data_IF_484367538165
#
_entry.id   IF_484367538165
#
_cell.length_a   1.000
_cell.length_b   1.000
_cell.length_c   1.000
_cell.angle_alpha   90.00
_cell.angle_beta   90.00
_cell.angle_gamma   90.00
#
_symmetry.space_group_name_H-M   'P 1'
#
loop_
_entity.id
_entity.type
_entity.pdbx_description
1 polymer ?
#
# COMPACT_ATOMS: atom_id res chain seq x y z
N UNK A 1 -23.79 -8.11 41.95
CA UNK A 1 -22.46 -8.33 41.95
C UNK A 1 -22.24 -9.46 42.33
N UNK A 2 -22.68 -10.46 41.07
CA UNK A 2 -22.61 -11.64 40.63
C UNK A 2 -22.12 -11.39 39.25
N UNK A 3 -22.03 -10.69 38.54
CA UNK A 3 -21.62 -10.52 36.82
C UNK A 3 -20.19 -10.12 36.63
N UNK A 4 -19.67 -9.50 37.66
CA UNK A 4 -18.53 -9.17 37.34
C UNK A 4 -17.41 -10.50 37.76
N UNK A 5 -17.86 -11.36 37.88
CA UNK A 5 -16.63 -12.68 38.63
C UNK A 5 -16.51 -13.52 37.32
N UNK A 6 -17.38 -13.65 36.99
CA UNK A 6 -17.49 -15.01 35.40
C UNK A 6 -16.69 -14.12 34.10
N UNK A 7 -16.51 -12.58 34.24
CA UNK A 7 -15.45 -11.89 33.34
C UNK A 7 -14.43 -12.24 33.50
N UNK A 8 -13.76 -12.17 34.38
CA UNK A 8 -11.94 -12.60 34.94
C UNK A 8 -11.77 -14.27 34.72
N UNK A 9 -12.74 -14.74 34.75
CA UNK A 9 -12.06 -16.59 34.10
C UNK A 9 -11.85 -17.03 32.93
N UNK A 10 -12.40 -16.16 32.04
CA UNK A 10 -11.98 -16.25 30.81
C UNK A 10 -10.84 -16.06 30.13
N UNK A 11 -10.35 -15.07 30.78
CA UNK A 11 -8.95 -14.49 29.88
C UNK A 11 -7.33 -15.03 30.56
N UNK A 12 -7.50 -16.12 31.34
CA UNK A 12 -6.14 -16.93 31.68
C UNK A 12 -6.07 -18.14 31.19
N UNK A 13 -6.62 -18.54 29.98
CA UNK A 13 -6.32 -19.68 29.34
C UNK A 13 -5.70 -19.54 27.95
N UNK A 14 -5.54 -18.41 27.29
CA UNK A 14 -4.49 -18.06 26.01
C UNK A 14 -3.17 -17.94 26.03
N UNK A 15 -2.70 -18.33 27.29
CA UNK A 15 -0.75 -18.21 27.72
C UNK A 15 -0.25 -19.81 27.50
N UNK A 16 -0.18 -20.78 26.73
CA UNK A 16 0.81 -21.73 26.15
C UNK A 16 0.96 -22.17 24.55
N UNK A 17 2.00 -21.63 23.88
CA UNK A 17 2.40 -22.10 22.46
C UNK A 17 3.22 -20.72 22.26
N UNK A 18 4.35 -20.49 22.47
CA UNK A 18 5.27 -20.08 21.63
C UNK A 18 6.81 -20.71 21.93
N UNK A 19 6.54 -21.70 20.69
CA UNK A 19 8.16 -22.76 21.02
C UNK A 19 9.19 -21.86 20.10
N UNK A 20 9.68 -21.16 20.61
CA UNK A 20 11.17 -20.32 20.18
C UNK A 20 12.19 -21.45 19.65
N UNK A 21 12.47 -21.56 18.61
CA UNK A 21 13.99 -22.28 17.98
C UNK A 21 14.97 -20.90 17.85
N UNK A 22 15.83 -21.20 18.89
CA UNK A 22 17.11 -20.15 18.51
C UNK A 22 17.54 -20.33 17.88
N UNK A 23 18.21 -19.74 16.77
CA UNK A 23 19.41 -20.01 15.62
C UNK A 23 20.60 -19.90 16.72
N UNK A 24 21.37 -21.09 16.41
CA UNK A 24 22.59 -21.34 17.38
C UNK A 24 23.78 -21.21 16.09
N UNK A 25 24.12 -19.64 16.66
CA UNK A 25 25.06 -19.13 15.80
C UNK A 25 26.72 -20.08 15.84
N UNK A 26 26.76 -20.91 14.85
CA UNK A 26 28.51 -21.66 14.71
C UNK A 26 29.65 -21.02 13.96
N UNK A 27 30.17 -20.02 14.95
CA UNK A 27 31.28 -20.13 13.62
C UNK A 27 31.93 -21.03 13.75
N UNK A 28 32.51 -21.70 12.28
CA UNK A 28 33.95 -22.61 12.49
C UNK A 28 33.91 -22.97 10.82
N UNK A 29 35.06 -22.11 10.89
CA UNK A 29 35.85 -21.93 9.93
C UNK A 29 36.66 -23.03 9.54
N UNK A 30 36.23 -23.86 8.93
CA UNK A 30 36.87 -25.03 8.40
C UNK A 30 35.86 -25.90 6.83
N UNK A 31 36.48 -25.76 5.91
CA UNK A 31 36.61 -26.41 4.65
C UNK A 31 36.62 -28.02 5.06
N UNK A 32 35.92 -29.12 4.54
CA UNK A 32 36.41 -30.19 3.98
C UNK A 32 35.82 -30.74 3.02
N UNK A 33 36.85 -30.43 1.84
CA UNK A 33 36.99 -31.00 0.85
C UNK A 33 35.98 -32.53 1.84
N UNK A 34 35.31 -33.07 1.30
CA UNK A 34 34.80 -34.63 1.33
C UNK A 34 33.92 -35.24 0.60
N UNK A 35 34.14 -35.50 -0.64
CA UNK A 35 33.46 -36.09 -1.69
C UNK A 35 33.14 -37.68 -0.57
N UNK A 36 31.77 -37.04 0.43
CA UNK A 36 31.39 -38.39 0.95
C UNK A 36 30.20 -39.05 0.01
N UNK A 37 31.03 -40.20 -1.31
CA UNK A 37 30.47 -41.01 -2.00
C UNK A 37 29.48 -41.35 -0.81
N UNK A 38 28.03 -41.39 -0.99
CA UNK A 38 27.14 -42.30 -0.44
C UNK A 38 26.40 -42.99 -1.66
N UNK A 39 27.38 -44.01 -2.39
CA UNK A 39 27.22 -44.82 -2.88
C UNK A 39 27.16 -45.92 -1.83
N UNK A 40 26.31 -45.87 -0.89
CA UNK A 40 25.47 -47.20 0.04
C UNK A 40 25.39 -48.30 -1.19
N UNK A 41 26.88 -49.01 -1.22
CA UNK A 41 26.52 -50.27 -2.18
C UNK A 41 25.42 -51.47 -1.71
N UNK A 42 24.21 -50.66 -1.97
CA UNK A 42 23.52 -51.63 -1.86
C UNK A 42 23.24 -53.35 -2.53
N UNK A 43 23.43 -54.35 -1.74
CA UNK A 43 23.58 -55.47 -2.69
C UNK A 43 22.34 -56.02 -3.17
N UNK A 44 22.62 -56.14 -4.59
CA UNK A 44 21.14 -56.16 -5.15
C UNK A 44 20.85 -57.63 -5.22
N UNK A 45 20.55 -58.67 -4.35
CA UNK A 45 20.04 -59.60 -3.98
C UNK A 45 19.15 -59.46 -2.81
N UNK A 46 19.36 -58.25 -1.95
CA UNK A 46 17.87 -58.20 -1.20
C UNK A 46 17.36 -57.02 -1.27
N UNK A 47 17.29 -56.70 -2.09
CA UNK A 47 16.14 -55.75 -2.31
C UNK A 47 14.32 -56.31 -3.68
N UNK A 48 13.75 -56.22 -2.81
CA UNK A 48 12.31 -56.72 -3.85
C UNK A 48 12.03 -55.97 -5.15
N UNK A 49 11.25 -56.57 -5.90
CA UNK A 49 10.74 -56.26 -6.96
C UNK A 49 10.51 -54.89 -7.37
N UNK A 50 10.11 -54.08 -6.45
CA UNK A 50 9.37 -53.17 -6.41
C UNK A 50 10.41 -51.90 -5.93
N UNK A 51 11.19 -52.27 -5.18
CA UNK A 51 12.35 -51.50 -4.82
C UNK A 51 13.06 -51.43 -5.89
N UNK A 52 13.85 -52.79 -6.58
CA UNK A 52 14.58 -52.48 -7.94
C UNK A 52 13.92 -51.47 -9.12
N UNK A 53 12.39 -51.48 -9.26
CA UNK A 53 12.17 -50.80 -9.88
C UNK A 53 11.89 -49.59 -9.44
N UNK A 54 11.69 -48.93 -8.26
CA UNK A 54 12.30 -47.50 -7.86
C UNK A 54 13.55 -47.03 -8.14
N UNK A 55 14.40 -47.94 -8.14
CA UNK A 55 15.91 -47.91 -8.26
C UNK A 55 16.18 -47.48 -9.61
N UNK A 56 15.90 -48.28 -10.79
CA UNK A 56 15.51 -48.36 -12.39
C UNK A 56 14.96 -46.88 -12.76
N UNK A 57 14.31 -46.63 -12.09
CA UNK A 57 13.51 -44.84 -12.33
C UNK A 57 14.06 -43.88 -11.66
N UNK A 58 15.07 -44.14 -10.53
CA UNK A 58 15.54 -43.10 -10.33
C UNK A 58 16.64 -42.61 -10.95
N UNK A 59 16.46 -41.60 -11.88
CA UNK A 59 17.66 -40.26 -12.49
C UNK A 59 18.40 -39.42 -11.00
N UNK A 60 19.47 -39.60 -11.21
CA UNK A 60 20.22 -38.44 -10.16
C UNK A 60 19.71 -36.85 -11.26
N UNK A 61 19.38 -36.20 -10.51
CA UNK A 61 19.31 -34.82 -10.93
C UNK A 61 20.49 -34.25 -11.43
N UNK A 62 21.52 -34.58 -10.84
CA UNK A 62 23.28 -34.25 -11.67
C UNK A 62 23.37 -34.12 -13.09
N UNK A 63 22.47 -36.04 -13.38
CA UNK A 63 22.42 -35.70 -14.97
C UNK A 63 21.86 -35.43 -15.76
N UNK A 64 20.73 -34.86 -15.26
CA UNK A 64 19.90 -33.80 -16.42
C UNK A 64 20.24 -32.30 -15.62
N UNK A 65 21.00 -31.70 -15.12
CA UNK A 65 21.75 -31.00 -15.33
C UNK A 65 23.00 -31.03 -15.83
N UNK A 66 22.75 -31.21 -17.02
CA UNK A 66 24.20 -30.27 -17.88
C UNK A 66 24.35 -28.93 -17.73
N UNK A 67 25.57 -28.70 -16.70
CA UNK A 67 25.67 -27.07 -16.78
C UNK A 67 26.08 -26.25 -18.33
N UNK A 68 24.66 -25.85 -18.91
CA UNK A 68 24.74 -24.72 -19.50
C UNK A 68 24.87 -23.82 -18.70
N UNK A 69 26.16 -23.45 -19.07
CA UNK A 69 26.61 -21.99 -18.52
C UNK A 69 25.91 -21.05 -19.76
N UNK A 70 24.34 -20.23 -19.36
CA UNK A 70 23.92 -19.85 -20.34
C UNK A 70 24.76 -18.45 -19.90
N UNK A 71 25.57 -18.16 -21.39
CA UNK A 71 26.72 -17.04 -21.30
C UNK A 71 25.23 -15.91 -20.98
N UNK A 72 25.24 -15.25 -19.72
CA UNK A 72 24.67 -13.89 -19.85
C UNK A 72 24.69 -12.75 -20.73
N UNK A 73 23.64 -12.59 -21.63
CA UNK A 73 24.29 -11.83 -22.78
C UNK A 73 24.60 -10.18 -22.17
N UNK A 74 26.06 -9.77 -22.46
CA UNK A 74 26.45 -8.65 -21.49
C UNK A 74 25.21 -7.53 -21.81
N UNK A 75 24.27 -7.19 -22.20
CA UNK A 75 22.66 -6.38 -22.22
C UNK A 75 22.71 -6.43 -21.43
N UNK A 76 22.50 -7.74 -20.36
CA UNK A 76 22.02 -7.49 -19.11
C UNK A 76 23.08 -7.08 -17.60
N UNK A 77 23.80 -7.29 -18.46
CA UNK A 77 25.18 -6.87 -17.23
C UNK A 77 25.70 -5.36 -17.03
N UNK A 78 25.16 -5.17 -18.32
CA UNK A 78 25.03 -3.49 -17.98
C UNK A 78 24.46 -2.55 -17.14
N UNK A 79 24.93 -1.70 -15.58
CA UNK A 79 23.73 -1.25 -14.92
C UNK A 79 23.08 -0.60 -15.59
N UNK A 80 21.53 -0.64 -15.92
CA UNK A 80 20.89 -0.06 -16.66
C UNK A 80 20.69 1.61 -15.59
N UNK A 81 21.11 2.47 -15.69
CA UNK A 81 20.92 3.70 -15.13
C UNK A 81 19.88 4.56 -15.56
N UNK A 82 18.91 3.97 -14.72
CA UNK A 82 17.49 4.27 -14.88
C UNK A 82 17.60 5.71 -14.31
N UNK A 83 17.52 6.68 -16.00
CA UNK A 83 17.54 8.20 -15.57
C UNK A 83 16.39 8.36 -14.77
N UNK A 84 16.14 8.53 -13.30
CA UNK A 84 15.53 8.96 -12.24
C UNK A 84 14.21 10.46 -13.19
N UNK A 85 14.64 10.65 -13.77
CA UNK A 85 13.91 11.98 -14.64
C UNK A 85 13.01 11.46 -15.50
N UNK A 86 12.87 10.37 -15.86
CA UNK A 86 11.69 10.06 -16.83
C UNK A 86 10.35 9.83 -15.92
N UNK A 87 10.21 10.61 -14.67
CA UNK A 87 9.26 9.92 -13.74
C UNK A 87 7.61 10.41 -14.78
N UNK A 88 6.91 9.81 -14.96
CA UNK A 88 5.98 9.78 -15.53
C UNK A 88 5.08 11.05 -14.77
N UNK A 89 5.06 12.31 -15.62
CA UNK A 89 3.94 12.99 -15.18
C UNK A 89 2.74 13.14 -14.39
N UNK A 90 1.81 11.96 -15.39
CA UNK A 90 0.69 11.32 -15.04
C UNK A 90 0.83 10.34 -13.71
N UNK A 91 1.58 9.50 -13.04
CA UNK A 91 1.68 9.04 -12.42
C UNK A 91 1.77 9.82 -11.20
N UNK A 92 1.00 8.85 -10.42
CA UNK A 92 0.84 9.82 -8.47
C UNK A 92 0.21 8.70 -7.88
N UNK A 93 -0.54 9.16 -6.83
CA UNK A 93 -1.15 9.30 -5.89
C UNK A 93 -2.73 9.93 -5.70
N UNK A 94 -3.87 9.30 -5.29
CA UNK A 94 -5.42 9.97 -4.86
C UNK A 94 -5.57 9.51 -3.32
N UNK A 95 -5.80 9.79 -2.36
CA UNK A 95 -6.95 9.62 -1.64
C UNK A 95 -8.30 8.98 -1.67
N UNK A 96 -8.50 7.62 -1.59
CA UNK A 96 -9.25 7.09 -1.45
C UNK A 96 -10.59 7.20 -0.40
N UNK A 97 -11.80 8.15 -0.25
CA UNK A 97 -12.72 8.20 0.48
C UNK A 97 -14.03 7.17 1.08
N UNK A 98 -14.17 6.87 -0.13
CA UNK A 98 -15.18 6.11 -0.26
C UNK A 98 -15.20 4.97 -1.06
N UNK A 99 -15.79 3.72 -0.67
CA UNK A 99 -16.00 2.59 -2.12
C UNK A 99 -17.31 1.88 -1.83
N UNK A 100 -18.61 2.19 -2.57
CA UNK A 100 -20.01 1.58 -2.38
C UNK A 100 -20.55 1.15 -3.54
N UNK A 101 -21.26 0.13 -3.81
CA UNK A 101 -22.34 0.01 -5.35
C UNK A 101 -23.28 1.07 -5.59
N UNK A 102 -23.43 1.86 -4.68
CA UNK A 102 -24.44 2.57 -4.71
C UNK A 102 -23.84 3.89 -5.30
N UNK A 103 -24.38 4.74 -6.95
CA UNK A 103 -23.88 5.54 -7.60
C UNK A 103 -24.02 6.86 -6.71
N UNK A 104 -25.50 7.26 -6.39
CA UNK A 104 -26.14 8.39 -6.02
C UNK A 104 -25.04 8.68 -4.34
N UNK A 105 -24.84 7.34 -3.85
CA UNK A 105 -23.97 7.70 -2.26
C UNK A 105 -22.67 8.20 -3.00
N UNK A 106 -22.14 7.61 -3.83
CA UNK A 106 -20.47 7.87 -4.38
C UNK A 106 -20.35 9.66 -4.69
N UNK A 107 -21.69 10.09 -5.69
CA UNK A 107 -21.87 11.47 -6.09
C UNK A 107 -22.38 12.04 -4.91
N UNK A 108 -22.82 11.94 -3.88
CA UNK A 108 -23.07 12.64 -2.80
C UNK A 108 -21.76 12.97 -2.12
N UNK A 109 -21.35 11.86 -1.42
CA UNK A 109 -19.81 12.47 -1.04
C UNK A 109 -19.07 13.24 -1.58
N UNK A 110 -18.53 13.37 -2.93
CA UNK A 110 -17.70 13.81 -3.98
C UNK A 110 -18.29 15.16 -3.72
N UNK A 111 -19.73 15.45 -3.68
CA UNK A 111 -19.58 17.04 -3.58
C UNK A 111 -19.91 17.35 -2.17
N UNK A 112 -20.18 16.96 -1.36
CA UNK A 112 -20.76 17.10 0.05
C UNK A 112 -18.58 17.01 0.38
N UNK A 113 -17.45 16.31 -0.50
CA UNK A 113 -16.39 16.70 0.09
C UNK A 113 -15.29 17.78 -0.11
N UNK A 114 -16.18 17.99 -1.53
CA UNK A 114 -15.95 19.06 -2.39
C UNK A 114 -16.13 20.62 -1.38
N UNK A 115 -17.62 20.72 -1.41
CA UNK A 115 -18.33 22.10 -0.60
C UNK A 115 -16.98 22.29 0.70
N UNK A 116 -17.20 20.87 1.54
CA UNK A 116 -15.90 20.75 3.01
C UNK A 116 -14.83 21.34 2.42
N UNK A 117 -14.17 20.54 1.84
CA UNK A 117 -13.09 21.00 1.64
C UNK A 117 -12.69 22.24 1.02
N UNK A 118 -13.02 22.83 -0.10
CA UNK A 118 -13.53 24.36 -0.15
C UNK A 118 -13.21 25.11 1.10
N UNK A 119 -14.55 24.98 2.31
CA UNK A 119 -14.48 25.62 3.39
C UNK A 119 -13.27 25.13 3.92
N UNK A 120 -12.99 24.13 4.30
CA UNK A 120 -12.21 23.58 5.77
C UNK A 120 -10.34 23.87 5.48
N UNK A 121 -9.81 23.72 4.11
CA UNK A 121 -8.62 23.25 3.55
C UNK A 121 -8.50 24.29 3.21
N UNK A 122 -7.01 24.99 3.67
CA UNK A 122 -6.02 26.10 3.14
C UNK A 122 -4.69 25.17 2.18
N UNK A 123 -4.44 25.93 1.14
CA UNK A 123 -3.32 25.27 0.59
C UNK A 123 -3.73 23.91 -0.92
N UNK A 124 -5.15 23.45 -0.44
CA UNK A 124 -5.64 22.92 -1.84
C UNK A 124 -6.86 23.12 -2.36
N UNK A 125 -6.58 23.28 -3.87
CA UNK A 125 -7.69 23.58 -4.56
C UNK A 125 -9.02 21.71 -4.15
N UNK A 126 -10.31 21.66 -4.21
CA UNK A 126 -10.18 20.49 -3.89
C UNK A 126 -11.22 20.24 -4.68
N UNK A 127 -10.57 18.68 -5.42
CA UNK A 127 -11.58 18.15 -6.86
C UNK A 127 -11.76 16.69 -6.02
N UNK A 128 -12.49 15.90 -6.74
CA UNK A 128 -13.07 14.83 -5.75
C UNK A 128 -13.90 14.06 -7.32
N UNK A 129 -12.99 12.83 -7.52
CA UNK A 129 -13.46 11.51 -8.91
C UNK A 129 -14.31 10.45 -7.91
N UNK A 130 -15.13 10.32 -9.07
CA UNK A 130 -16.00 8.64 -9.14
C UNK A 130 -15.45 8.44 -10.04
N UNK A 131 -14.82 7.08 -9.47
CA UNK A 131 -14.53 5.92 -10.45
C UNK A 131 -15.21 4.65 -10.06
N UNK A 132 -16.05 4.06 -11.28
CA UNK A 132 -15.88 3.43 -11.45
C UNK A 132 -15.33 1.88 -11.13
N UNK A 133 -15.31 1.05 -10.69
CA UNK A 133 -14.20 -0.38 -10.85
C UNK A 133 -15.13 -1.35 -10.12
N UNK A 134 -15.86 -2.40 -10.99
CA UNK A 134 -16.84 -3.57 -11.06
C UNK A 134 -16.06 -4.21 -9.76
N UNK A 135 -16.91 -4.44 -9.39
CA UNK A 135 -18.63 -4.02 -8.85
C UNK A 135 -19.13 -2.53 -8.17
N UNK A 136 -17.76 -1.59 -7.53
CA UNK A 136 -18.25 -0.51 -6.77
C UNK A 136 -17.60 0.12 -7.67
N UNK A 137 -18.51 1.61 -6.84
CA UNK A 137 -17.96 3.14 -7.16
C UNK A 137 -17.04 3.38 -6.52
N UNK A 138 -16.14 4.42 -6.54
CA UNK A 138 -14.69 4.64 -5.80
C UNK A 138 -14.84 6.73 -5.73
N UNK A 139 -15.02 6.84 -4.59
CA UNK A 139 -14.62 7.82 -4.70
C UNK A 139 -13.41 8.66 -4.00
N UNK A 140 -12.61 8.88 -4.91
CA UNK A 140 -10.73 9.84 -4.61
C UNK A 140 -11.00 11.02 -4.68
N UNK A 141 -10.38 11.28 -3.91
CA UNK A 141 -9.65 12.87 -3.67
C UNK A 141 -8.34 13.46 -3.94
N UNK A 142 -7.89 14.90 -4.65
CA UNK A 142 -6.32 15.34 -4.75
C UNK A 142 -6.13 14.23 -5.50
N UNK A 143 -5.06 14.97 -6.34
CA UNK A 143 -4.14 14.95 -7.15
C UNK A 143 -2.35 15.08 -6.69
N UNK A 144 -1.95 14.18 -6.27
CA UNK A 144 -0.48 14.14 -5.66
C UNK A 144 0.72 13.28 -6.12
N UNK A 145 1.47 14.43 -6.97
CA UNK A 145 2.91 13.44 -7.23
C UNK A 145 3.76 12.46 -5.95
N UNK A 146 3.58 13.17 -5.00
CA UNK A 146 4.60 12.91 -4.30
C UNK A 146 3.80 11.73 -3.08
N UNK A 147 4.11 10.81 -2.27
CA UNK A 147 2.85 9.81 -1.65
C UNK A 147 3.08 10.54 -0.17
N UNK A 148 4.06 10.88 0.25
CA UNK A 148 4.26 11.67 0.98
C UNK A 148 3.09 12.91 1.32
N UNK A 149 2.89 13.58 0.84
CA UNK A 149 1.75 14.39 0.51
C UNK A 149 0.49 13.71 0.45
N UNK A 150 0.36 12.84 -0.44
CA UNK A 150 -1.05 12.19 -0.33
C UNK A 150 -1.33 11.57 1.24
N UNK A 151 -0.11 11.04 2.31
CA UNK A 151 -0.12 10.40 3.10
C UNK A 151 -1.06 11.53 3.93
N UNK A 152 0.19 12.54 4.44
CA UNK A 152 -0.28 13.82 5.09
C UNK A 152 -1.85 13.99 4.84
N UNK A 153 -2.10 13.94 3.61
CA UNK A 153 -3.44 14.52 3.30
C UNK A 153 -4.49 13.72 3.73
N UNK A 154 -4.29 12.35 3.82
CA UNK A 154 -5.28 11.22 4.00
C UNK A 154 -5.21 11.25 5.52
N UNK A 155 -4.14 11.55 6.07
CA UNK A 155 -3.93 12.02 7.79
C UNK A 155 -5.05 12.65 8.47
N UNK A 156 -5.16 13.76 7.49
CA UNK A 156 -6.22 14.97 7.84
C UNK A 156 -7.56 14.70 8.02
N UNK A 157 -7.80 13.43 6.83
CA UNK A 157 -8.83 13.36 6.18
C UNK A 157 -9.69 12.25 7.16
N UNK A 158 -8.66 11.41 8.08
CA UNK A 158 -9.66 10.46 9.28
C UNK A 158 -10.40 10.68 9.60
N UNK A 159 -10.11 12.06 10.28
CA UNK A 159 -11.08 12.59 11.30
C UNK A 159 -12.92 12.58 10.95
N UNK A 160 -13.02 12.35 9.49
CA UNK A 160 -14.52 12.35 8.91
C UNK A 160 -14.43 11.03 8.07
N UNK A 161 -13.66 10.68 7.42
CA UNK A 161 -13.17 9.54 6.40
C UNK A 161 -12.42 8.38 7.14
N UNK A 162 -12.68 7.88 7.96
CA UNK A 162 -11.91 6.75 8.64
C UNK A 162 -11.26 6.28 7.77
N UNK A 163 -11.74 5.49 7.01
CA UNK A 163 -11.14 4.90 5.87
C UNK A 163 -10.61 5.02 5.03
N UNK A 164 -10.39 6.43 4.76
CA UNK A 164 -9.66 6.90 4.12
C UNK A 164 -8.41 6.60 3.84
N UNK A 165 -7.32 6.11 2.71
CA UNK A 165 -6.32 5.67 2.32
C UNK A 165 -5.69 5.97 0.72
N UNK A 166 -4.54 6.12 0.75
CA UNK A 166 -3.54 6.57 -0.22
C UNK A 166 -3.48 5.58 -1.34
N UNK A 167 -3.84 5.57 -2.72
CA UNK A 167 -3.86 4.58 -3.89
C UNK A 167 -3.30 5.46 -5.11
N UNK A 168 -2.22 4.57 -5.58
CA UNK A 168 -1.52 4.55 -6.77
C UNK A 168 -2.87 5.02 -7.89
N UNK A 169 -2.65 6.05 -8.53
CA UNK A 169 -3.43 6.00 -10.40
C UNK A 169 -3.17 7.17 -10.50
N UNK A 170 -3.27 7.28 -12.21
CA UNK A 170 -2.94 8.42 -12.91
C UNK A 170 -4.14 10.02 -12.75
N UNK A 171 -2.77 10.62 -12.47
CA UNK A 171 -3.19 11.91 -12.18
C UNK A 171 -3.61 12.93 -13.12
N UNK A 172 -4.36 14.23 -13.07
CA UNK A 172 -3.91 15.04 -13.72
C UNK A 172 -2.90 16.17 -13.38
N UNK A 173 -1.51 16.19 -13.46
CA UNK A 173 -0.80 17.28 -13.57
C UNK A 173 -0.88 18.86 -13.38
N UNK A 174 -1.62 19.04 -14.28
CA UNK A 174 -2.52 20.67 -13.76
C UNK A 174 -3.13 20.51 -12.22
N UNK A 175 -3.39 19.86 -11.69
CA UNK A 175 -4.29 19.70 -10.28
C UNK A 175 -3.56 19.34 -9.35
N UNK A 176 -1.96 19.35 -9.68
CA UNK A 176 -1.28 18.59 -8.52
C UNK A 176 -0.81 20.00 -7.83
N UNK A 177 -1.68 20.28 -6.35
CA UNK A 177 -0.54 21.33 -5.77
C UNK A 177 0.96 21.82 -5.49
N UNK A 178 0.44 23.07 -5.69
CA UNK A 178 2.46 23.41 -6.09
C UNK A 178 3.00 23.10 -4.42
N UNK A 179 4.07 22.78 -4.93
CA UNK A 179 5.05 21.86 -3.92
C UNK A 179 5.52 23.23 -2.50
N UNK A 180 5.25 24.30 -2.94
CA UNK A 180 5.42 25.67 -1.91
C UNK A 180 3.86 25.35 -0.59
N UNK A 181 3.10 24.78 -1.40
CA UNK A 181 1.61 24.41 -0.65
C UNK A 181 1.58 23.75 0.23
N UNK A 182 1.26 24.59 1.80
CA UNK A 182 1.25 24.08 2.68
C UNK A 182 -0.72 23.75 2.77
N UNK A 183 -0.92 22.25 2.76
CA UNK A 183 -2.19 22.05 2.59
C UNK A 183 -2.26 21.07 4.42
N UNK A 184 -3.32 22.33 5.20
CA UNK A 184 -3.85 22.66 6.37
C UNK A 184 -4.63 22.23 6.65
N UNK A 185 -5.90 22.24 7.86
CA UNK A 185 -7.17 23.17 8.37
C UNK A 185 -6.73 24.39 8.19
N UNK A 186 -7.91 25.43 8.19
CA UNK A 186 -8.17 26.84 8.05
C UNK A 186 -8.11 26.90 9.72
N UNK A 187 -7.60 27.63 10.30
CA UNK A 187 -7.98 28.36 11.46
C UNK A 187 -9.68 28.64 11.41
N UNK A 188 -9.83 28.54 12.66
CA UNK A 188 -11.31 29.68 13.15
C UNK A 188 -11.48 31.13 13.26
N UNK A 189 -9.90 31.36 13.21
CA UNK A 189 -9.60 32.99 13.19
C UNK A 189 -9.90 33.51 11.35
N UNK A 190 -9.47 32.92 10.60
CA UNK A 190 -8.93 32.74 9.00
C UNK A 190 -10.76 32.62 8.42
N UNK A 191 -11.16 31.65 9.37
CA UNK A 191 -12.82 31.14 8.90
C UNK A 191 -13.61 32.12 9.65
N UNK A 192 -13.35 32.80 10.11
CA UNK A 192 -14.23 34.42 10.91
C UNK A 192 -14.17 35.78 10.31
N UNK A 193 -12.71 35.39 9.57
CA UNK A 193 -12.44 36.30 8.98
C UNK A 193 -13.34 36.58 7.25
N UNK A 194 -13.02 35.34 6.82
CA UNK A 194 -13.62 35.13 5.16
C UNK A 194 -15.01 35.77 5.08
N UNK A 195 -16.10 34.99 6.55
CA UNK A 195 -17.54 35.19 6.53
C UNK A 195 -17.39 36.70 6.93
N UNK A 196 -17.01 37.63 7.77
CA UNK A 196 -17.02 38.70 7.67
C UNK A 196 -16.46 39.64 6.40
N UNK A 197 -16.12 39.01 5.55
CA UNK A 197 -15.65 39.68 4.42
C UNK A 197 -17.21 39.59 3.34
N UNK A 198 -17.49 37.85 3.10
CA UNK A 198 -18.63 37.81 2.57
C UNK A 198 -19.69 38.81 2.60
N UNK A 199 -19.93 38.66 4.19
CA UNK A 199 -20.94 39.92 4.63
C UNK A 199 -21.27 40.90 4.35
N UNK A 200 -19.60 41.66 4.20
CA UNK A 200 -19.40 43.10 3.83
C UNK A 200 -20.00 43.17 2.49
N UNK A 201 -19.38 42.48 1.56
CA UNK A 201 -19.65 41.86 0.22
C UNK A 201 -21.16 42.32 -0.13
N UNK A 202 -21.84 41.28 0.24
CA UNK A 202 -23.45 41.38 0.60
C UNK A 202 -23.78 42.83 0.72
N UNK A 203 -23.65 42.85 1.52
CA UNK A 203 -23.84 44.50 2.20
C UNK A 203 -23.92 45.63 1.19
N UNK A 204 -22.88 45.71 0.86
CA UNK A 204 -22.28 46.81 -0.57
C UNK A 204 -23.10 46.50 -2.21
N UNK A 205 -23.03 45.48 -2.03
CA UNK A 205 -23.81 44.95 -3.42
C UNK A 205 -25.42 45.83 -3.14
N UNK A 206 -25.76 45.53 -1.99
CA UNK A 206 -27.76 45.64 -1.78
C UNK A 206 -27.69 46.90 -1.89
N UNK A 207 -26.52 48.16 -1.28
CA UNK A 207 -27.01 49.42 -1.23
C UNK A 207 -26.68 50.10 -2.45
N UNK A 208 -26.07 49.12 -3.34
CA UNK A 208 -25.48 49.67 -5.05
C UNK A 208 -27.13 49.78 -6.40
N UNK A 209 -27.96 48.89 -5.22
CA UNK A 209 -29.13 48.68 -6.56
C UNK A 209 -30.60 49.48 -6.22
N UNK A 210 -30.14 50.60 -4.95
CA UNK A 210 -30.93 51.48 -4.59
C UNK A 210 -30.40 53.04 -5.08
#
# INVERSE_FOLDING_TARGET
MRIKLLFYFSICCFAISCSTSEPTTRDDSSSPDSDSDISGEYRDEDLSSAERMLLSTRSQLSNHYSDNMVEVPDLYMQEIVVDERQTDPYAGFRVQLLSTRNVAEADSVRDYFVAWADSMIAGYEPDAYVVFRSPNYRVRAGDFQERERAVHFSGMLKSRYPDAWVVHERIEPSNVPADTSEIRFRSLEELKFEQEQERQMMETDTSAVD
#
